data_IF_232367661239
#
_entry.id   IF_232367661239
#
_cell.length_a   1.000
_cell.length_b   1.000
_cell.length_c   1.000
_cell.angle_alpha   90.00
_cell.angle_beta   90.00
_cell.angle_gamma   90.00
#
_symmetry.space_group_name_H-M   'P 1'
#
loop_
_entity.id
_entity.type
_entity.pdbx_description
1 polymer ?
#
# COMPACT_ATOMS: atom_id res chain seq x y z
N UNK A 1 -16.19 -9.75 -6.97
CA UNK A 1 -16.62 -8.65 -6.67
C UNK A 1 -17.98 -7.89 -5.67
N UNK A 2 -18.34 -7.06 -4.98
CA UNK A 2 -19.99 -7.58 -4.42
C UNK A 2 -20.85 -6.73 -5.35
N UNK A 3 -21.66 -7.16 -6.13
CA UNK A 3 -22.26 -6.12 -6.43
C UNK A 3 -23.35 -5.19 -6.53
N UNK A 4 -23.48 -5.00 -4.58
CA UNK A 4 -24.49 -4.46 -3.86
C UNK A 4 -23.85 -4.25 -2.23
N UNK A 5 -24.47 -3.90 -1.52
CA UNK A 5 -23.87 -3.92 0.14
C UNK A 5 -23.71 -4.80 0.76
N UNK A 6 -22.27 -5.09 0.84
CA UNK A 6 -21.92 -6.52 1.84
C UNK A 6 -22.20 -6.40 3.19
N UNK A 7 -21.51 -7.20 4.39
CA UNK A 7 -22.08 -7.02 5.81
C UNK A 7 -20.59 -6.04 6.16
N UNK A 8 -21.41 -5.44 7.57
CA UNK A 8 -20.06 -4.98 8.28
C UNK A 8 -20.36 -3.64 7.71
N UNK A 9 -19.13 -2.79 7.72
CA UNK A 9 -18.83 -1.26 7.78
C UNK A 9 -19.09 -0.93 6.06
N UNK A 10 -18.99 -1.96 5.07
CA UNK A 10 -19.41 -1.55 3.91
C UNK A 10 -20.36 -0.88 3.57
N UNK A 11 -21.87 -0.98 4.19
CA UNK A 11 -23.36 -0.44 3.80
C UNK A 11 -22.84 1.32 4.24
N UNK A 12 -21.97 1.28 5.92
CA UNK A 12 -21.93 2.66 5.93
C UNK A 12 -21.20 3.58 4.90
N UNK A 13 -19.63 2.90 5.05
CA UNK A 13 -18.94 3.71 3.99
C UNK A 13 -19.30 3.54 2.44
N UNK A 14 -20.72 3.06 2.15
CA UNK A 14 -21.73 3.64 0.51
C UNK A 14 -22.56 4.27 0.78
N UNK A 15 -23.15 4.48 1.93
CA UNK A 15 -24.21 5.69 2.05
C UNK A 15 -23.66 6.62 2.71
N UNK A 16 -22.16 6.88 3.24
CA UNK A 16 -21.59 8.01 3.61
C UNK A 16 -20.57 8.49 2.11
N UNK A 17 -19.79 7.81 1.92
CA UNK A 17 -19.34 8.28 0.58
C UNK A 17 -20.30 8.96 -0.19
N UNK A 18 -21.61 8.86 -0.49
CA UNK A 18 -22.55 9.54 -1.54
C UNK A 18 -23.12 10.59 -1.12
N UNK A 19 -23.08 11.11 0.18
CA UNK A 19 -23.18 12.45 0.89
C UNK A 19 -22.07 12.83 1.06
N UNK A 20 -20.65 12.34 1.18
CA UNK A 20 -19.53 13.12 1.73
C UNK A 20 -20.15 13.32 3.14
N UNK A 21 -20.21 12.62 3.64
CA UNK A 21 -20.67 12.32 5.20
C UNK A 21 -19.75 11.79 5.98
N UNK A 22 -19.56 11.79 7.38
CA UNK A 22 -18.54 11.13 7.85
C UNK A 22 -19.41 10.26 8.63
N UNK A 23 -19.10 8.88 8.28
CA UNK A 23 -19.51 7.81 8.97
C UNK A 23 -19.16 7.23 10.65
N UNK A 24 -17.96 6.91 11.26
CA UNK A 24 -17.66 6.59 12.57
C UNK A 24 -16.07 7.68 12.76
N UNK A 25 -15.87 7.91 13.47
CA UNK A 25 -14.55 7.66 14.25
C UNK A 25 -13.41 6.39 13.82
N UNK A 26 -12.51 7.08 13.85
CA UNK A 26 -11.47 8.05 13.25
C UNK A 26 -11.66 9.40 11.77
N UNK A 27 -12.90 8.59 11.17
CA UNK A 27 -13.22 9.20 9.88
C UNK A 27 -12.47 8.34 8.63
N UNK A 28 -12.89 8.89 7.58
CA UNK A 28 -11.88 8.14 6.07
C UNK A 28 -11.94 9.32 4.72
N UNK A 29 -11.75 10.70 5.12
CA UNK A 29 -11.98 11.77 4.27
C UNK A 29 -12.14 11.29 2.96
N UNK A 30 -10.85 11.13 2.41
CA UNK A 30 -10.10 10.68 1.68
C UNK A 30 -10.95 9.27 0.83
N UNK A 31 -10.71 8.78 1.32
CA UNK A 31 -11.61 7.16 0.73
C UNK A 31 -13.30 7.80 0.51
N UNK A 32 -13.70 8.26 1.69
CA UNK A 32 -15.14 9.58 0.95
C UNK A 32 -15.00 9.71 -0.15
N UNK A 33 -14.19 10.99 -0.51
CA UNK A 33 -13.66 11.30 -1.90
C UNK A 33 -13.73 10.55 -2.84
N UNK A 34 -12.39 9.85 -3.07
CA UNK A 34 -12.52 8.71 -3.81
C UNK A 34 -14.05 7.74 -4.42
N UNK A 35 -14.65 7.17 -3.16
CA UNK A 35 -15.74 6.16 -3.20
C UNK A 35 -16.64 7.29 -4.01
N UNK A 36 -16.76 8.74 -3.54
CA UNK A 36 -18.08 9.74 -4.17
C UNK A 36 -17.33 9.79 -5.75
N UNK A 37 -16.28 9.61 -6.42
CA UNK A 37 -16.17 10.15 -7.70
C UNK A 37 -16.13 8.97 -8.04
N UNK A 38 -15.60 7.70 -8.17
CA UNK A 38 -16.16 6.07 -8.28
C UNK A 38 -17.69 5.97 -8.69
N UNK A 39 -18.86 6.79 -7.61
CA UNK A 39 -20.09 6.35 -7.48
C UNK A 39 -20.70 7.31 -8.66
N UNK A 40 -20.20 8.81 -8.85
CA UNK A 40 -20.49 9.80 -9.66
C UNK A 40 -20.67 9.04 -11.23
N UNK A 41 -19.62 7.93 -11.40
CA UNK A 41 -19.36 7.43 -12.73
C UNK A 41 -20.14 6.36 -13.22
N UNK A 42 -21.31 5.99 -11.89
CA UNK A 42 -21.81 5.29 -12.20
C UNK A 42 -23.79 5.70 -12.85
N UNK A 43 -23.66 4.43 -14.43
CA UNK A 43 -24.53 5.03 -15.24
C UNK A 43 -26.51 5.11 -14.57
N UNK A 44 -26.64 4.45 -13.51
CA UNK A 44 -27.56 4.30 -12.86
C UNK A 44 -27.64 4.72 -11.59
N UNK A 45 -28.13 4.92 -10.42
CA UNK A 45 -28.50 5.27 -9.08
C UNK A 45 -28.54 3.72 -8.45
N UNK A 46 -28.97 2.72 -8.77
CA UNK A 46 -28.68 1.25 -8.52
C UNK A 46 -27.55 0.87 -9.01
N UNK A 47 -26.32 1.35 -9.42
CA UNK A 47 -25.32 1.01 -9.64
C UNK A 47 -23.87 1.24 -8.47
N UNK A 48 -24.41 2.36 -8.29
CA UNK A 48 -23.46 2.96 -7.35
C UNK A 48 -22.55 2.47 -6.45
N UNK A 49 -23.41 1.35 -5.99
CA UNK A 49 -22.78 0.50 -5.08
C UNK A 49 -21.21 -0.31 -5.98
N UNK A 50 -21.48 -0.89 -6.60
CA UNK A 50 -20.91 -1.56 -7.51
C UNK A 50 -19.75 -0.98 -8.57
N UNK A 51 -19.81 0.16 -8.57
CA UNK A 51 -19.22 1.41 -8.79
C UNK A 51 -18.07 1.88 -7.42
N UNK A 52 -18.62 2.10 -6.31
CA UNK A 52 -17.59 1.82 -5.23
C UNK A 52 -16.77 1.09 -4.87
N UNK A 53 -17.18 -0.48 -4.78
CA UNK A 53 -17.09 -1.78 -4.69
C UNK A 53 -15.85 -1.96 -5.71
N UNK A 54 -16.21 -1.43 -6.84
CA UNK A 54 -14.73 -1.00 -7.87
C UNK A 54 -13.40 -0.40 -7.76
N UNK A 55 -13.80 0.57 -6.92
CA UNK A 55 -12.60 1.14 -6.28
C UNK A 55 -11.68 0.22 -4.98
N UNK A 56 -12.48 -1.28 -4.37
CA UNK A 56 -11.39 -1.94 -3.93
C UNK A 56 -11.02 -2.87 -4.55
N UNK A 57 -11.57 -3.20 -5.55
CA UNK A 57 -11.00 -4.15 -6.49
C UNK A 57 -10.20 -3.71 -7.61
N UNK A 58 -9.98 -2.30 -7.74
CA UNK A 58 -8.89 -1.36 -8.20
C UNK A 58 -7.56 -1.71 -7.75
N UNK A 59 -7.83 -1.01 -6.28
CA UNK A 59 -6.94 -0.53 -5.66
C UNK A 59 -6.24 -1.80 -5.13
N UNK A 60 -7.06 -3.21 -4.91
CA UNK A 60 -6.64 -4.40 -4.28
C UNK A 60 -5.28 -5.06 -5.86
N UNK A 61 -6.15 -4.42 -7.22
CA UNK A 61 -5.26 -5.46 -8.30
C UNK A 61 -4.16 -4.56 -8.63
N UNK A 62 -3.98 -3.17 -7.98
CA UNK A 62 -2.74 -2.26 -8.18
C UNK A 62 -1.82 -2.77 -6.48
N UNK A 63 -2.44 -3.34 -5.22
CA UNK A 63 -1.20 -3.88 -4.33
C UNK A 63 -1.22 -4.70 -4.97
N UNK A 64 -1.30 -5.80 -5.66
CA UNK A 64 -0.78 -7.00 -6.56
C UNK A 64 0.50 -6.85 -7.05
N UNK A 65 0.11 -5.77 -7.75
CA UNK A 65 1.08 -5.43 -8.62
C UNK A 65 2.06 -4.74 -7.86
N UNK A 66 2.04 -3.67 -7.10
CA UNK A 66 3.42 -3.22 -6.34
C UNK A 66 4.07 -4.47 -5.70
N UNK A 67 2.63 -5.32 -4.80
CA UNK A 67 3.56 -6.74 -4.17
C UNK A 67 4.62 -7.50 -5.41
N UNK A 68 4.23 -7.55 -6.82
CA UNK A 68 4.74 -8.13 -7.78
C UNK A 68 6.10 -7.41 -7.54
N UNK A 69 6.36 -6.13 -7.80
CA UNK A 69 7.39 -5.28 -8.04
C UNK A 69 8.60 -5.65 -7.21
N UNK A 70 7.83 -5.17 -5.62
CA UNK A 70 8.72 -5.63 -4.48
C UNK A 70 9.48 -6.64 -4.33
N UNK A 71 8.76 -8.12 -4.48
CA UNK A 71 9.32 -9.77 -4.45
C UNK A 71 10.22 -9.48 -5.66
N UNK A 72 10.10 -8.90 -6.81
CA UNK A 72 10.80 -9.30 -8.01
C UNK A 72 12.32 -8.31 -7.81
N UNK A 73 12.56 -7.31 -7.06
CA UNK A 73 13.48 -6.34 -6.53
C UNK A 73 14.17 -7.05 -5.66
N UNK A 74 13.69 -7.90 -5.03
CA UNK A 74 14.49 -8.52 -3.61
C UNK A 74 14.92 -10.04 -4.48
N UNK A 75 14.10 -10.72 -5.43
CA UNK A 75 14.77 -11.67 -6.01
C UNK A 75 15.53 -11.30 -6.61
N UNK A 76 16.06 -10.21 -7.81
CA UNK A 76 16.79 -10.18 -8.23
C UNK A 76 18.15 -9.35 -7.26
N UNK A 77 17.89 -8.89 -6.64
CA UNK A 77 19.09 -8.49 -5.16
C UNK A 77 20.14 -9.71 -4.82
N UNK A 78 18.45 -10.73 -5.08
CA UNK A 78 19.45 -12.48 -4.43
C UNK A 78 20.33 -12.91 -5.65
N UNK A 79 19.21 -13.04 -6.80
CA UNK A 79 19.94 -13.72 -7.72
C UNK A 79 20.75 -13.22 -8.29
N UNK A 80 20.77 -11.79 -8.87
CA UNK A 80 21.76 -11.13 -10.08
C UNK A 80 22.05 -9.91 -9.44
N UNK A 81 22.56 -10.27 -8.55
CA UNK A 81 23.15 -8.80 -7.52
C UNK A 81 24.48 -8.34 -7.93
N UNK A 82 25.19 -8.68 -8.78
CA UNK A 82 26.39 -8.37 -9.30
C UNK A 82 26.12 -7.94 -11.11
N UNK A 83 24.90 -8.92 -11.82
CA UNK A 83 24.89 -8.62 -12.95
C UNK A 83 23.63 -7.37 -13.95
N UNK A 84 24.51 -6.65 -14.79
CA UNK A 84 23.81 -5.18 -15.28
C UNK A 84 22.51 -5.95 -15.39
N UNK A 85 22.57 -6.71 -16.44
CA UNK A 85 21.35 -7.63 -16.54
C UNK A 85 21.29 -8.67 -16.30
N UNK A 86 20.04 -9.70 -15.55
CA UNK A 86 20.25 -11.16 -15.38
C UNK A 86 20.38 -12.08 -16.25
N UNK A 87 20.88 -13.51 -16.30
CA UNK A 87 20.43 -13.98 -17.47
C UNK A 87 19.06 -14.87 -17.63
N UNK A 88 18.88 -15.16 -18.77
CA UNK A 88 17.65 -15.79 -19.03
C UNK A 88 17.14 -17.13 -17.61
N UNK A 89 17.62 -17.64 -16.86
CA UNK A 89 17.17 -18.23 -16.33
C UNK A 89 16.84 -17.72 -14.87
N UNK A 90 17.89 -16.49 -14.83
CA UNK A 90 17.43 -16.15 -13.54
C UNK A 90 16.57 -15.08 -13.62
N UNK A 91 16.00 -14.31 -14.65
CA UNK A 91 15.12 -13.43 -15.14
C UNK A 91 13.79 -14.37 -14.77
N UNK A 92 13.55 -15.75 -15.47
CA UNK A 92 12.97 -16.62 -14.83
C UNK A 92 12.57 -16.95 -13.53
N UNK A 93 13.29 -16.87 -12.71
CA UNK A 93 13.25 -16.77 -11.26
C UNK A 93 12.80 -16.26 -10.63
N UNK A 94 13.66 -14.51 -11.22
CA UNK A 94 12.84 -13.63 -10.50
C UNK A 94 11.53 -13.39 -10.57
N UNK A 95 11.09 -13.47 -12.02
CA UNK A 95 9.78 -13.17 -12.25
C UNK A 95 8.49 -14.26 -12.17
N UNK A 96 9.18 -15.45 -11.63
CA UNK A 96 8.52 -16.02 -11.43
C UNK A 96 8.30 -16.34 -9.97
N UNK A 97 9.07 -15.85 -9.35
CA UNK A 97 8.86 -15.56 -7.82
C UNK A 97 8.19 -14.60 -7.35
N UNK A 98 8.02 -13.08 -8.26
CA UNK A 98 7.10 -12.58 -8.13
C UNK A 98 5.81 -12.92 -8.26
N UNK A 99 5.55 -13.54 -9.53
CA UNK A 99 4.25 -14.25 -9.89
C UNK A 99 3.43 -14.97 -8.73
N UNK A 100 4.57 -16.09 -8.22
CA UNK A 100 3.89 -17.22 -7.09
C UNK A 100 3.79 -16.14 -6.02
N UNK A 101 4.47 -15.06 -5.72
CA UNK A 101 4.31 -14.90 -4.34
C UNK A 101 3.49 -13.95 -4.26
N UNK A 102 2.39 -12.97 -5.65
CA UNK A 102 2.36 -11.95 -5.41
C UNK A 102 0.52 -12.80 -5.66
N UNK A 103 0.38 -13.88 -6.50
CA UNK A 103 -0.88 -14.81 -6.19
C UNK A 103 -1.31 -15.52 -5.47
N UNK A 104 -0.17 -15.55 -4.37
CA UNK A 104 -0.62 -16.25 -3.24
C UNK A 104 -0.87 -15.23 -2.02
N UNK A 105 -0.76 -13.99 -2.25
CA UNK A 105 -1.63 -12.45 -1.61
C UNK A 105 -2.91 -12.70 -2.24
N UNK A 106 -3.01 -12.96 -3.52
CA UNK A 106 -4.19 -12.40 -3.91
C UNK A 106 -5.51 -13.61 -3.37
N UNK A 107 -5.16 -15.01 -3.62
CA UNK A 107 -5.84 -15.82 -2.89
C UNK A 107 -5.78 -16.22 -1.31
N UNK A 108 -5.23 -15.28 -0.67
CA UNK A 108 -5.38 -15.62 0.69
C UNK A 108 -6.69 -14.79 1.29
N UNK A 109 -7.24 -15.67 1.92
CA UNK A 109 -8.72 -15.26 2.47
C UNK A 109 -8.90 -14.10 2.94
N UNK A 110 -8.33 -13.19 3.70
CA UNK A 110 -8.09 -11.74 4.30
C UNK A 110 -8.06 -10.93 3.44
N UNK A 111 -7.41 -11.23 2.44
CA UNK A 111 -7.00 -9.67 1.12
C UNK A 111 -8.04 -10.26 -0.12
N UNK A 112 -8.35 -11.12 -0.18
CA UNK A 112 -9.65 -11.48 -1.17
C UNK A 112 -11.05 -11.10 -0.78
N UNK A 113 -12.05 -10.95 0.45
CA UNK A 113 -12.52 -10.01 1.35
C UNK A 113 -12.29 -9.11 0.81
N UNK A 114 -11.22 -8.39 1.85
CA UNK A 114 -11.15 -7.15 1.25
C UNK A 114 -11.21 -6.41 -0.14
N UNK A 115 -10.33 -6.85 -0.62
CA UNK A 115 -10.28 -6.59 -2.51
C UNK A 115 -12.24 -6.94 -2.92
N UNK A 116 -13.37 -7.59 -2.79
CA UNK A 116 -14.50 -7.50 -2.97
C UNK A 116 -15.38 -6.66 -2.58
N UNK A 117 -15.18 -5.41 -1.45
CA UNK A 117 -15.86 -4.25 -1.10
C UNK A 117 -15.77 -3.63 -0.96
N UNK A 118 -16.44 -2.18 -0.78
CA UNK A 118 -16.14 -1.38 -0.49
C UNK A 118 -16.04 -1.01 1.18
N UNK A 119 -14.35 -1.04 1.69
CA UNK A 119 -13.67 -1.13 2.92
C UNK A 119 -12.61 -0.20 2.51
N UNK A 120 -12.15 0.71 3.53
CA UNK A 120 -10.99 1.41 3.74
C UNK A 120 -9.55 0.15 3.48
N UNK A 121 -9.53 -0.69 3.83
CA UNK A 121 -8.68 -1.80 4.11
C UNK A 121 -7.93 -2.39 2.51
N UNK A 122 -8.37 -1.96 1.61
CA UNK A 122 -8.18 -2.69 -0.10
C UNK A 122 -7.27 -1.33 -0.46
N UNK A 123 -7.95 -0.17 -0.17
CA UNK A 123 -6.67 1.43 -0.37
C UNK A 123 -5.61 1.79 0.36
N UNK A 124 -6.01 1.01 1.93
CA UNK A 124 -4.71 1.44 2.71
C UNK A 124 -3.60 0.30 2.60
N UNK A 125 -4.12 -1.08 1.74
CA UNK A 125 -2.81 -1.82 1.47
C UNK A 125 -2.29 -1.57 0.04
N UNK A 126 -3.21 -1.00 -0.76
CA UNK A 126 -2.72 -0.35 -1.96
C UNK A 126 -1.31 1.16 -1.62
N UNK A 127 -1.87 1.76 -0.76
CA UNK A 127 -0.94 2.63 -0.10
C UNK A 127 0.44 1.82 0.16
N UNK A 128 0.15 1.32 1.26
CA UNK A 128 1.36 0.37 2.22
C UNK A 128 1.93 -0.27 0.80
N UNK A 129 1.74 -0.90 0.00
CA UNK A 129 2.50 -1.41 -0.90
C UNK A 129 3.04 -0.72 -2.09
N UNK A 130 2.30 0.49 -2.32
CA UNK A 130 3.29 1.87 -3.11
C UNK A 130 4.13 2.70 -1.82
N UNK A 131 4.08 2.82 -1.24
CA UNK A 131 5.48 3.46 -0.60
C UNK A 131 6.46 2.63 -0.10
N UNK A 132 6.28 1.25 0.32
CA UNK A 132 7.15 0.62 0.35
C UNK A 132 7.67 -0.22 -0.67
N UNK A 133 7.24 -0.45 -2.18
CA UNK A 133 7.99 -0.38 -3.41
C UNK A 133 8.85 0.99 -3.68
N UNK A 134 7.89 2.07 -3.29
CA UNK A 134 8.79 3.11 -3.85
C UNK A 134 10.36 3.78 -2.80
N UNK A 135 10.04 3.31 -1.77
CA UNK A 135 11.54 3.51 -0.96
C UNK A 135 12.80 2.29 -1.79
N UNK A 136 12.11 1.49 -1.92
CA UNK A 136 13.08 0.27 -2.73
C UNK A 136 13.25 0.96 -4.10
N UNK A 137 12.22 1.55 -4.46
CA UNK A 137 12.96 2.36 -5.89
C UNK A 137 13.63 3.32 -5.53
N UNK A 138 13.71 4.30 -4.61
CA UNK A 138 14.45 5.36 -4.24
C UNK A 138 16.47 4.57 -4.10
N UNK A 139 16.09 3.56 -2.79
CA UNK A 139 17.26 2.73 -2.43
C UNK A 139 18.38 2.94 -3.81
N UNK A 140 17.45 1.64 -4.30
CA UNK A 140 17.89 1.34 -5.90
C UNK A 140 18.69 2.67 -7.07
N UNK A 141 18.44 3.74 -6.47
CA UNK A 141 19.22 5.26 -7.56
C UNK A 141 19.50 6.07 -5.94
N UNK A 142 19.70 6.01 -4.90
CA UNK A 142 20.11 7.05 -3.62
C UNK A 142 21.34 8.04 -4.09
N UNK A 143 22.28 7.49 -4.88
CA UNK A 143 23.48 8.19 -5.25
C UNK A 143 23.39 8.82 -6.73
N UNK A 144 22.22 9.09 -6.89
CA UNK A 144 21.55 10.19 -7.86
C UNK A 144 21.15 11.27 -7.79
N UNK A 145 21.24 12.09 -8.58
CA UNK A 145 21.16 13.80 -8.20
C UNK A 145 19.59 14.07 -7.77
N UNK A 146 18.73 13.16 -8.40
CA UNK A 146 17.20 13.20 -8.17
C UNK A 146 16.72 12.36 -7.65
N UNK A 147 17.56 11.05 -6.30
CA UNK A 147 16.69 10.31 -6.31
C UNK A 147 15.58 10.92 -5.07
N UNK A 148 16.10 12.00 -4.57
CA UNK A 148 15.25 12.12 -2.88
C UNK A 148 13.70 12.57 -3.39
N UNK A 149 13.43 12.93 -4.70
CA UNK A 149 12.05 12.95 -4.94
C UNK A 149 11.33 12.15 -4.89
N UNK A 150 11.80 11.04 -4.78
CA UNK A 150 11.15 9.67 -4.22
C UNK A 150 10.83 9.88 -3.03
N UNK A 151 11.49 10.48 -1.64
CA UNK A 151 10.83 10.58 -0.20
C UNK A 151 10.54 11.69 -0.53
N UNK A 152 9.84 12.63 -0.57
CA UNK A 152 9.22 13.41 -0.88
C UNK A 152 7.81 13.08 -1.23
N UNK A 153 7.53 11.78 -2.39
CA UNK A 153 6.28 11.52 -3.01
C UNK A 153 6.20 10.08 -1.61
N UNK A 154 6.84 10.03 -0.98
CA UNK A 154 6.86 8.80 -0.33
C UNK A 154 6.03 9.57 1.28
N UNK A 155 6.78 10.70 1.24
CA UNK A 155 6.06 11.57 2.48
C UNK A 155 4.56 11.91 2.24
N UNK A 156 4.41 12.68 1.12
CA UNK A 156 3.58 12.89 0.75
C UNK A 156 2.01 11.47 0.69
N UNK A 157 2.02 10.42 0.34
CA UNK A 157 1.73 9.15 0.36
C UNK A 157 1.46 8.85 1.62
N UNK A 158 2.24 9.07 2.15
CA UNK A 158 2.01 8.27 3.63
C UNK A 158 0.63 9.64 4.36
N UNK A 159 1.24 10.93 4.11
CA UNK A 159 -0.19 12.01 4.35
C UNK A 159 -1.34 11.96 3.84
N UNK A 160 -1.42 11.33 2.35
CA UNK A 160 -2.88 10.96 2.34
C UNK A 160 -3.30 9.82 2.88
N UNK A 161 -2.51 8.86 3.11
CA UNK A 161 -3.23 7.55 3.23
C UNK A 161 -3.56 7.96 4.90
N UNK A 162 -3.24 8.32 5.45
CA UNK A 162 -4.25 9.17 7.08
C UNK A 162 -5.53 9.34 6.47
N UNK A 163 -5.35 10.75 5.76
CA UNK A 163 -7.40 10.30 5.31
C UNK A 163 -7.92 9.28 4.38
N UNK A 164 -7.14 7.84 4.76
CA UNK A 164 -8.10 6.42 4.14
C UNK A 164 -7.72 5.93 5.54
N UNK A 165 -6.78 5.59 6.23
CA UNK A 165 -6.68 4.68 7.76
C UNK A 165 -5.18 4.82 7.87
N UNK A 166 -5.15 4.45 9.48
CA UNK A 166 -3.80 4.92 10.38
C UNK A 166 -2.48 3.78 10.11
N UNK A 167 -3.34 2.66 9.95
CA UNK A 167 -2.71 1.17 9.77
C UNK A 167 -1.24 1.73 8.50
N UNK A 168 -1.26 2.58 7.62
CA UNK A 168 -0.14 3.30 6.78
C UNK A 168 1.14 3.80 7.69
N UNK A 169 0.92 4.10 8.54
CA UNK A 169 2.03 5.17 9.20
C UNK A 169 2.71 3.65 10.25
N UNK A 170 2.24 2.29 10.35
CA UNK A 170 3.19 1.17 10.93
C UNK A 170 4.13 1.22 9.31
N UNK A 171 3.86 1.18 8.39
CA UNK A 171 5.10 0.75 7.26
C UNK A 171 6.55 2.40 8.03
N UNK A 172 6.30 3.25 8.43
CA UNK A 172 7.23 4.23 8.47
C UNK A 172 8.64 3.50 9.43
N UNK A 173 8.62 2.73 9.93
CA UNK A 173 9.90 2.07 10.41
C UNK A 173 10.57 1.50 9.91
N UNK A 174 9.68 0.43 8.52
CA UNK A 174 10.89 -0.15 7.41
C UNK A 174 10.89 0.85 6.86
N UNK A 175 10.11 1.65 6.30
CA UNK A 175 10.69 2.47 5.05
C UNK A 175 12.42 3.54 6.18
N UNK A 176 11.98 3.52 7.15
CA UNK A 176 13.55 3.95 7.94
C UNK A 176 14.50 3.58 8.12
N UNK A 177 14.06 2.23 8.23
CA UNK A 177 15.01 1.04 8.01
C UNK A 177 15.90 0.86 7.05
N UNK A 178 15.15 1.20 5.51
CA UNK A 178 15.66 1.28 4.15
C UNK A 178 16.77 2.16 4.23
N UNK A 179 16.01 3.70 4.43
CA UNK A 179 16.96 4.35 4.51
C UNK A 179 18.21 4.57 5.50
N UNK A 180 18.10 3.85 6.51
CA UNK A 180 18.71 4.13 7.65
C UNK A 180 20.60 2.86 6.78
N UNK A 181 19.60 1.54 6.01
CA UNK A 181 20.92 0.64 5.70
C UNK A 181 21.43 0.93 4.54
N UNK A 182 20.70 1.96 3.84
CA UNK A 182 21.37 2.66 2.49
C UNK A 182 22.18 4.08 2.95
N UNK A 183 22.12 4.69 3.67
CA UNK A 183 22.85 6.06 3.71
C UNK A 183 23.90 6.37 5.18
N UNK A 184 23.60 4.67 5.90
CA UNK A 184 24.35 4.52 7.39
C UNK A 184 25.16 3.29 7.45
N UNK A 185 26.51 3.19 8.40
CA UNK A 185 27.16 2.01 8.43
C UNK A 185 26.28 1.25 9.38
N UNK A 186 25.27 0.44 8.94
CA UNK A 186 24.74 -0.54 9.92
C UNK A 186 25.23 -0.96 11.34
N UNK A 187 24.81 -0.74 11.92
CA UNK A 187 25.23 -1.19 13.74
C UNK A 187 23.74 -1.73 14.31
N UNK A 188 24.25 -2.27 15.46
CA UNK A 188 22.72 -2.95 16.36
C UNK A 188 22.44 -1.55 17.59
N UNK A 189 22.66 -0.78 17.66
CA UNK A 189 22.53 0.65 18.52
C UNK A 189 21.49 0.97 17.81
N UNK A 190 21.92 1.63 16.43
CA UNK A 190 20.82 2.17 15.54
C UNK A 190 19.62 1.55 15.01
N UNK A 191 19.55 0.24 14.48
CA UNK A 191 18.40 -0.40 14.66
C UNK A 191 17.46 -0.72 15.81
N UNK A 192 17.74 -0.86 16.98
CA UNK A 192 17.54 -0.99 18.61
C UNK A 192 17.11 0.96 18.41
N UNK A 193 17.58 1.77 18.30
CA UNK A 193 16.99 3.01 18.56
C UNK A 193 15.89 3.63 17.18
N UNK A 194 15.42 2.66 16.11
CA UNK A 194 14.65 2.87 14.98
C UNK A 194 13.65 2.60 15.86
N UNK A 195 13.57 1.76 16.41
CA UNK A 195 12.35 0.76 16.70
C UNK A 195 11.86 1.46 17.49
N UNK A 196 12.42 1.63 18.89
CA UNK A 196 12.50 2.30 20.09
C UNK A 196 11.92 3.86 20.03
N UNK A 197 12.11 4.42 18.94
CA UNK A 197 12.02 5.84 18.27
C UNK A 197 10.18 5.53 18.06
N UNK A 198 10.07 4.31 17.04
CA UNK A 198 8.96 4.12 16.34
C UNK A 198 8.05 4.10 17.94
N UNK A 199 7.92 3.18 18.39
CA UNK A 199 7.18 2.53 19.56
C UNK A 199 7.13 3.83 20.66
N UNK A 200 7.25 4.36 20.53
CA UNK A 200 7.40 5.87 21.97
C UNK A 200 6.54 6.51 21.01
N UNK A 201 6.77 6.87 19.00
CA UNK A 201 5.68 7.89 18.81
C UNK A 201 3.92 7.01 18.66
N UNK A 202 4.07 5.64 18.48
CA UNK A 202 3.04 5.21 18.24
C UNK A 202 2.23 5.73 20.14
N UNK A 203 2.69 5.46 20.86
CA UNK A 203 2.22 5.61 22.05
C UNK A 203 1.76 6.71 22.64
N UNK A 204 1.91 8.32 21.80
CA UNK A 204 1.31 9.26 21.37
C UNK A 204 0.34 9.63 20.83
N UNK A 205 -0.35 8.83 19.70
CA UNK A 205 -0.93 8.79 18.82
C UNK A 205 -2.22 8.42 19.38
N UNK A 206 -1.96 7.11 19.94
CA UNK A 206 -3.14 6.08 20.75
C UNK A 206 -3.92 6.74 22.06
N UNK A 207 -3.29 8.18 22.00
CA UNK A 207 -3.80 8.51 23.43
C UNK A 207 -4.88 9.45 23.65
#
# INVERSE_FOLDING_TARGET
MEPTVSFWDCGEFLATAQKLEVGHSPGAPLFMMLGRFFGMLAPTPDKVALYINGLSALMSGLTILFLFWTITYFAKRLLAKNEEQPSSYNTLLIMGSGIVGALAYTFSDTFWFSAVEAEVYATSSFFTALVFWAILKWEGIADQKYADRWLVFIAYMIGLSIGIHLLNLLTIPALAMVYYFKRYKVDRKGIIMIIVCWFINLRFNVG
#
